data_IF_509745164448
#
_entry.id   IF_509745164448
#
_cell.length_a   1.000
_cell.length_b   1.000
_cell.length_c   1.000
_cell.angle_alpha   90.00
_cell.angle_beta   90.00
_cell.angle_gamma   90.00
#
_symmetry.space_group_name_H-M   'P 1'
#
loop_
_entity.id
_entity.type
_entity.pdbx_description
1 polymer ?
#
# COMPACT_ATOMS: atom_id res chain seq x y z
N UNK A 1 3.47 -16.57 12.09
CA UNK A 1 3.02 -15.41 11.05
C UNK A 1 3.88 -14.35 10.77
N UNK A 2 4.14 -13.68 12.22
CA UNK A 2 4.80 -12.36 11.76
C UNK A 2 5.91 -12.64 11.75
N UNK A 3 7.04 -13.42 12.20
CA UNK A 3 8.61 -13.60 11.76
C UNK A 3 8.91 -14.36 10.37
N UNK A 4 7.83 -14.68 9.85
CA UNK A 4 7.48 -15.02 7.91
C UNK A 4 7.34 -13.86 7.61
N UNK A 5 6.86 -13.26 8.00
CA UNK A 5 6.32 -11.45 7.58
C UNK A 5 7.74 -10.89 6.77
N UNK A 6 8.31 -10.69 8.36
CA UNK A 6 9.52 -10.26 8.59
C UNK A 6 10.39 -10.40 7.64
N UNK A 7 10.95 -11.87 7.95
CA UNK A 7 11.42 -12.65 6.57
C UNK A 7 11.93 -12.12 5.18
N UNK A 8 10.05 -12.02 4.81
CA UNK A 8 10.05 -12.04 3.40
C UNK A 8 9.88 -10.50 3.10
N UNK A 9 9.95 -9.50 4.17
CA UNK A 9 10.13 -8.43 3.67
C UNK A 9 11.50 -7.89 3.79
N UNK A 10 12.38 -8.40 4.25
CA UNK A 10 14.34 -8.38 4.57
C UNK A 10 14.24 -9.03 3.18
N UNK A 11 14.09 -10.57 2.76
CA UNK A 11 13.91 -10.75 1.20
C UNK A 11 13.55 -9.87 -0.27
N UNK A 12 12.28 -9.47 0.65
CA UNK A 12 11.86 -8.29 -0.71
C UNK A 12 12.81 -6.70 -0.60
N UNK A 13 13.00 -6.69 0.41
CA UNK A 13 14.17 -5.15 0.53
C UNK A 13 15.49 -5.47 0.04
N UNK A 14 15.57 -6.74 -0.26
CA UNK A 14 17.43 -6.51 -0.53
C UNK A 14 17.21 -7.15 -2.56
N UNK A 15 15.56 -7.42 -2.68
CA UNK A 15 14.93 -7.28 -4.42
C UNK A 15 15.03 -8.42 -4.80
N UNK A 16 14.10 -9.15 -5.78
CA UNK A 16 14.11 -10.68 -6.07
C UNK A 16 14.54 -10.31 -7.74
N UNK A 17 14.86 -11.09 -8.09
CA UNK A 17 15.20 -11.15 -9.93
C UNK A 17 13.95 -11.71 -10.36
N UNK A 18 13.60 -11.32 -11.33
CA UNK A 18 12.17 -11.85 -11.97
C UNK A 18 12.02 -10.93 -13.20
N UNK A 19 11.47 -11.67 -14.14
CA UNK A 19 10.50 -11.19 -15.63
C UNK A 19 9.64 -10.68 -15.91
N UNK A 20 9.69 -9.30 -16.23
CA UNK A 20 8.11 -8.55 -16.23
C UNK A 20 8.29 -8.04 -18.23
N UNK A 21 7.45 -9.06 -18.73
CA UNK A 21 7.39 -9.17 -19.89
C UNK A 21 8.38 -9.92 -20.83
N UNK A 22 9.00 -8.82 -21.58
CA UNK A 22 10.76 -9.86 -22.55
C UNK A 22 11.72 -9.38 -21.43
N UNK A 23 11.77 -8.10 -20.28
CA UNK A 23 12.69 -7.66 -19.58
C UNK A 23 12.80 -8.76 -18.24
N UNK A 24 14.37 -8.26 -17.88
CA UNK A 24 14.54 -8.87 -16.76
C UNK A 24 14.19 -7.37 -15.72
N UNK A 25 14.13 -7.82 -14.38
CA UNK A 25 13.77 -6.73 -13.59
C UNK A 25 14.25 -6.76 -11.99
N UNK A 26 13.90 -6.09 -11.18
CA UNK A 26 14.30 -6.50 -9.72
C UNK A 26 12.96 -6.00 -9.01
N UNK A 27 12.41 -7.29 -8.62
CA UNK A 27 11.15 -6.84 -7.49
C UNK A 27 11.30 -6.20 -6.19
N UNK A 28 11.19 -5.19 -5.55
CA UNK A 28 11.88 -4.91 -4.48
C UNK A 28 10.57 -4.21 -3.43
N UNK A 29 10.83 -4.89 -2.68
CA UNK A 29 9.65 -3.69 -1.62
C UNK A 29 9.95 -2.18 -1.19
N UNK A 30 9.65 -1.34 -1.35
CA UNK A 30 10.21 0.14 -0.64
C UNK A 30 10.41 0.42 0.87
N UNK A 31 11.49 1.19 0.74
CA UNK A 31 11.73 1.03 2.17
C UNK A 31 11.06 1.51 3.13
N UNK A 32 9.85 2.24 2.74
CA UNK A 32 8.74 2.74 3.62
C UNK A 32 7.84 1.21 4.20
N UNK A 33 7.95 0.19 3.22
CA UNK A 33 7.22 -1.12 3.15
C UNK A 33 5.78 -0.61 2.42
N UNK A 34 5.36 -0.11 1.67
CA UNK A 34 4.34 0.40 1.37
C UNK A 34 3.42 0.23 -0.13
N UNK A 35 5.34 -0.03 -0.92
CA UNK A 35 5.30 -0.06 -2.36
C UNK A 35 5.93 -1.12 -2.72
N UNK A 36 5.44 -2.12 -4.20
CA UNK A 36 6.55 -2.81 -4.80
C UNK A 36 6.83 -2.12 -6.07
N UNK A 37 8.13 -2.13 -6.24
CA UNK A 37 9.37 -1.47 -7.29
C UNK A 37 9.40 -3.06 -8.25
N UNK A 38 9.10 -2.93 -9.57
CA UNK A 38 9.68 -3.68 -10.40
C UNK A 38 10.80 -2.64 -11.53
N UNK A 39 12.31 -2.86 -10.12
CA UNK A 39 12.94 -1.64 -10.91
C UNK A 39 14.12 -2.55 -12.15
N UNK A 40 14.61 -1.26 -12.97
CA UNK A 40 15.15 -1.67 -14.42
C UNK A 40 16.91 -1.21 -13.77
N UNK A 41 17.53 -1.36 -14.64
CA UNK A 41 19.03 -1.11 -14.05
C UNK A 41 19.28 0.11 -14.23
N UNK A 42 18.29 1.22 -15.29
CA UNK A 42 18.67 2.63 -15.24
C UNK A 42 17.41 3.54 -14.37
N UNK A 43 16.29 2.74 -13.76
CA UNK A 43 15.06 3.12 -13.36
C UNK A 43 14.38 2.55 -11.97
N UNK A 44 14.62 3.05 -11.03
CA UNK A 44 14.79 2.50 -9.23
C UNK A 44 13.86 3.17 -8.40
N UNK A 45 13.51 2.64 -7.49
CA UNK A 45 13.00 2.98 -6.31
C UNK A 45 11.63 3.62 -6.75
N UNK A 46 10.60 5.21 -6.43
CA UNK A 46 9.99 5.36 -7.07
C UNK A 46 9.99 6.13 -8.54
N UNK A 47 10.98 5.70 -9.51
CA UNK A 47 10.99 5.91 -11.02
C UNK A 47 10.75 5.22 -11.50
N UNK A 48 10.89 3.39 -10.63
CA UNK A 48 10.80 2.00 -11.21
C UNK A 48 9.34 2.56 -12.52
N UNK A 49 9.34 1.72 -13.49
CA UNK A 49 8.99 1.39 -14.69
C UNK A 49 7.43 1.04 -14.11
N UNK A 50 7.36 -0.02 -12.97
CA UNK A 50 5.99 -0.20 -12.54
C UNK A 50 6.39 0.62 -10.88
N UNK A 51 5.50 0.78 -10.34
CA UNK A 51 4.98 1.42 -8.79
C UNK A 51 3.82 0.84 -8.30
N UNK A 52 3.82 -0.53 -7.75
CA UNK A 52 2.05 -1.66 -7.00
C UNK A 52 1.92 -0.65 -5.58
N UNK A 53 1.27 -0.56 -4.92
CA UNK A 53 0.65 -0.12 -3.50
C UNK A 53 0.57 -1.35 -3.20
N UNK A 54 0.80 -1.25 -2.06
CA UNK A 54 0.46 -3.09 -1.10
C UNK A 54 -1.34 -2.71 -0.74
N UNK A 55 -1.22 -1.59 -0.37
CA UNK A 55 -3.34 -1.16 -0.18
C UNK A 55 -4.13 -1.56 -1.41
N UNK A 56 -3.55 -1.62 -2.20
CA UNK A 56 -4.09 -1.53 -3.63
C UNK A 56 -4.33 -2.65 -4.71
N UNK A 57 -3.32 -3.32 -3.95
CA UNK A 57 -3.32 -5.15 -3.95
C UNK A 57 -4.93 -5.89 -4.07
N UNK A 58 -5.53 -6.12 -4.64
CA UNK A 58 -6.53 -7.34 -4.81
C UNK A 58 -6.48 -8.83 -4.81
N UNK A 59 -5.61 -9.44 -5.66
CA UNK A 59 -5.31 -10.88 -6.03
C UNK A 59 -3.76 -10.61 -6.43
N UNK A 60 -3.22 -12.15 -5.40
CA UNK A 60 -1.97 -11.90 -6.25
C UNK A 60 -2.31 -13.99 -6.49
N UNK A 61 -2.07 -14.30 -7.82
CA UNK A 61 -2.04 -15.83 -7.78
C UNK A 61 -1.34 -16.26 -9.04
N UNK A 62 -1.10 -17.50 -9.00
CA UNK A 62 0.21 -18.45 -9.96
C UNK A 62 -0.90 -18.54 -10.90
N UNK A 63 -0.60 -18.39 -11.87
CA UNK A 63 -1.57 -18.60 -13.28
C UNK A 63 -1.27 -20.27 -13.42
N UNK A 64 -2.62 -20.72 -13.86
CA UNK A 64 -2.16 -22.10 -13.09
C UNK A 64 -1.79 -22.84 -14.86
N UNK A 65 -1.53 -22.20 -16.25
CA UNK A 65 -1.17 -22.67 -17.12
C UNK A 65 0.56 -22.82 -17.06
N UNK A 66 0.86 -21.87 -16.34
CA UNK A 66 2.47 -22.04 -16.01
C UNK A 66 3.30 -21.80 -14.77
N UNK A 67 4.41 -23.00 -14.50
CA UNK A 67 5.28 -23.15 -13.09
C UNK A 67 5.86 -21.49 -12.62
N UNK A 68 6.46 -20.66 -13.50
CA UNK A 68 6.50 -19.63 -13.03
C UNK A 68 6.14 -18.25 -13.48
N UNK A 69 4.53 -18.15 -14.11
CA UNK A 69 4.44 -16.60 -13.70
C UNK A 69 3.17 -16.84 -13.10
N UNK A 70 3.30 -15.75 -11.89
CA UNK A 70 2.72 -14.98 -11.29
C UNK A 70 2.01 -13.53 -11.71
N UNK A 71 0.62 -13.45 -11.64
CA UNK A 71 -0.28 -12.42 -11.25
C UNK A 71 -0.50 -11.25 -10.23
N UNK A 72 -0.43 -9.99 -10.45
CA UNK A 72 -0.49 -8.76 -9.37
C UNK A 72 -1.60 -8.16 -9.72
N UNK A 73 -2.88 -8.21 -9.26
CA UNK A 73 -4.15 -7.70 -9.64
C UNK A 73 -4.46 -6.62 -8.70
N UNK A 74 -4.40 -5.25 -9.49
CA UNK A 74 -5.09 -4.37 -8.71
C UNK A 74 -6.28 -4.00 -9.13
N UNK A 75 -6.96 -2.59 -8.54
CA UNK A 75 -8.25 -1.71 -9.46
C UNK A 75 -8.06 -1.44 -10.42
N UNK A 76 -6.83 -1.07 -10.78
CA UNK A 76 -6.54 -0.30 -12.44
C UNK A 76 -6.00 -1.26 -13.47
N UNK A 77 -4.97 -2.04 -12.80
CA UNK A 77 -4.19 -2.69 -13.44
C UNK A 77 -3.83 -4.55 -13.02
N UNK A 78 -3.15 -5.25 -14.05
CA UNK A 78 -2.81 -6.28 -14.06
C UNK A 78 -1.62 -6.47 -14.63
N UNK A 79 -0.71 -6.86 -13.25
CA UNK A 79 0.49 -6.83 -13.61
C UNK A 79 1.34 -8.43 -13.93
N UNK A 80 2.09 -9.04 -14.74
CA UNK A 80 2.08 -10.44 -14.82
C UNK A 80 3.86 -10.44 -14.93
N UNK A 81 4.02 -11.20 -14.02
CA UNK A 81 5.23 -11.63 -13.67
C UNK A 81 6.20 -12.60 -13.91
N UNK A 82 6.91 -13.12 -14.30
CA UNK A 82 8.19 -14.51 -14.29
C UNK A 82 9.06 -14.66 -13.48
N UNK A 83 8.66 -15.19 -12.96
CA UNK A 83 9.79 -16.25 -11.33
C UNK A 83 10.89 -16.94 -12.49
N UNK A 84 11.93 -17.09 -11.69
CA UNK A 84 12.84 -17.85 -12.19
C UNK A 84 12.73 -19.44 -12.06
N UNK A 85 12.05 -20.01 -10.91
CA UNK A 85 11.61 -21.46 -10.60
C UNK A 85 10.11 -21.18 -10.31
N UNK A 86 9.27 -22.29 -10.05
CA UNK A 86 8.41 -22.61 -9.71
C UNK A 86 8.00 -22.27 -7.60
N UNK A 87 9.69 -22.75 -7.12
CA UNK A 87 9.49 -22.63 -5.76
C UNK A 87 9.63 -20.87 -5.94
N UNK A 88 10.21 -20.14 -6.41
CA UNK A 88 10.17 -18.67 -6.20
C UNK A 88 8.98 -17.95 -6.56
N UNK A 89 7.90 -18.56 -7.56
CA UNK A 89 6.53 -18.23 -7.73
C UNK A 89 5.62 -18.65 -6.96
N UNK A 90 6.13 -19.92 -5.76
CA UNK A 90 5.07 -20.19 -5.02
C UNK A 90 5.60 -19.10 -3.59
N UNK A 91 6.38 -19.21 -3.73
CA UNK A 91 7.43 -18.12 -2.29
C UNK A 91 6.68 -16.68 -2.77
N UNK A 92 6.71 -16.14 -4.02
CA UNK A 92 6.11 -14.60 -3.95
C UNK A 92 4.96 -14.78 -3.86
N UNK A 93 3.97 -15.69 -4.17
CA UNK A 93 2.32 -16.00 -4.23
C UNK A 93 2.25 -15.80 -2.63
N UNK A 94 2.40 -16.53 -2.20
CA UNK A 94 2.20 -16.67 -0.50
C UNK A 94 2.61 -16.02 -0.03
N UNK A 95 4.02 -14.96 -0.11
CA UNK A 95 4.73 -13.74 0.42
C UNK A 95 3.86 -12.51 -0.08
N UNK A 96 3.26 -12.36 -1.10
CA UNK A 96 2.91 -11.32 -1.49
C UNK A 96 1.34 -10.88 -0.75
N UNK A 97 0.69 -12.22 -1.00
CA UNK A 97 -0.47 -12.44 -0.06
C UNK A 97 -0.71 -11.67 0.87
N UNK A 98 0.16 -12.54 1.92
CA UNK A 98 0.75 -12.21 3.36
C UNK A 98 1.02 -10.77 3.83
N UNK A 99 2.04 -10.13 2.76
CA UNK A 99 2.32 -8.56 2.93
C UNK A 99 1.27 -8.18 2.79
N UNK A 100 0.60 -7.82 1.33
CA UNK A 100 -0.59 -7.21 1.06
C UNK A 100 -1.87 -7.15 1.81
N UNK A 101 -2.03 -7.84 3.04
CA UNK A 101 -3.52 -8.65 3.64
C UNK A 101 -2.95 -7.98 5.11
N UNK A 102 -1.26 -7.88 5.44
CA UNK A 102 -1.19 -7.53 6.20
C UNK A 102 -0.96 -5.73 6.57
N UNK A 103 -0.70 -5.79 5.39
CA UNK A 103 -0.76 -3.98 5.22
C UNK A 103 -1.69 -3.65 5.15
N UNK A 104 -2.85 -4.23 4.06
CA UNK A 104 -4.30 -3.32 4.36
C UNK A 104 -4.93 -3.58 5.54
N UNK A 105 -4.95 -4.22 6.80
CA UNK A 105 -5.15 -4.66 8.16
C UNK A 105 -4.40 -3.15 8.57
N UNK A 106 -3.45 -2.68 8.31
CA UNK A 106 -2.93 -1.75 9.00
C UNK A 106 -3.05 -0.07 8.43
N UNK A 107 -3.19 -0.78 7.39
CA UNK A 107 -3.80 0.80 7.24
C UNK A 107 -5.20 1.38 6.89
N UNK A 108 -5.82 -0.03 6.91
CA UNK A 108 -7.56 0.34 7.00
C UNK A 108 -7.28 0.71 8.74
N UNK A 109 -6.87 0.05 9.50
CA UNK A 109 -7.36 1.01 10.75
C UNK A 109 -6.72 2.22 10.95
N UNK A 110 -5.76 2.67 10.38
CA UNK A 110 -5.46 4.27 10.38
C UNK A 110 -6.21 4.79 9.85
N UNK A 111 -6.93 4.61 8.77
CA UNK A 111 -7.83 5.40 7.93
C UNK A 111 -9.00 5.48 8.52
N UNK A 112 -9.22 4.46 9.70
CA UNK A 112 -10.83 4.34 10.42
C UNK A 112 -10.60 5.64 11.39
N UNK A 113 -9.12 5.52 12.19
CA UNK A 113 -9.25 6.50 13.09
C UNK A 113 -8.39 8.00 12.76
N UNK A 114 -8.52 8.65 11.65
CA UNK A 114 -8.04 9.53 10.84
C UNK A 114 -9.70 10.02 10.45
N UNK A 115 -10.56 9.17 9.92
CA UNK A 115 -12.21 9.66 9.69
C UNK A 115 -12.41 9.84 11.29
N UNK A 116 -12.21 9.22 12.58
CA UNK A 116 -12.84 9.44 13.96
C UNK A 116 -12.02 10.91 14.24
N UNK A 117 -10.75 11.06 13.64
CA UNK A 117 -10.30 12.71 14.15
C UNK A 117 -11.40 13.17 13.42
N UNK A 118 -11.38 13.18 12.13
CA UNK A 118 -12.04 14.23 11.19
C UNK A 118 -13.41 14.55 11.75
N UNK A 119 -14.31 13.37 12.10
CA UNK A 119 -15.32 14.03 12.64
C UNK A 119 -15.43 14.63 14.14
N UNK A 120 -14.22 14.70 14.88
CA UNK A 120 -14.27 15.44 16.32
C UNK A 120 -13.74 16.64 16.12
N UNK A 121 -13.06 17.05 14.66
CA UNK A 121 -12.84 18.38 14.45
C UNK A 121 -13.80 18.85 13.94
N UNK A 122 -14.47 18.77 13.20
CA UNK A 122 -15.79 18.75 12.31
C UNK A 122 -16.78 19.27 13.51
N UNK A 123 -16.79 18.68 14.42
CA UNK A 123 -17.87 18.58 15.87
C UNK A 123 -17.06 20.21 16.56
N UNK A 124 -16.00 20.13 16.60
CA UNK A 124 -14.99 21.17 17.52
C UNK A 124 -15.19 22.68 16.71
N UNK A 125 -14.99 22.37 15.58
CA UNK A 125 -15.22 23.89 14.23
C UNK A 125 -16.86 24.22 14.75
N UNK A 126 -17.81 23.46 15.03
CA UNK A 126 -19.08 23.53 14.86
C UNK A 126 -19.02 24.16 16.44
N UNK A 127 -18.86 23.69 17.17
CA UNK A 127 -18.61 24.27 18.39
C UNK A 127 -17.95 25.82 18.74
N UNK A 128 -16.82 25.64 18.10
CA UNK A 128 -15.93 27.40 17.47
C UNK A 128 -16.98 28.31 17.18
N UNK A 129 -17.88 28.16 16.41
CA UNK A 129 -18.38 28.51 15.28
C UNK A 129 -19.58 29.54 15.97
N UNK A 130 -20.16 28.69 16.65
CA UNK A 130 -21.49 28.70 18.08
C UNK A 130 -20.73 29.36 18.33
N UNK A 131 -19.58 28.96 19.55
CA UNK A 131 -18.72 30.23 20.78
C UNK A 131 -18.51 31.69 20.12
N UNK A 132 -18.04 31.70 18.90
CA UNK A 132 -17.76 32.95 17.86
C UNK A 132 -19.06 34.23 17.66
N UNK A 133 -20.23 33.08 17.43
CA UNK A 133 -21.40 34.10 17.36
C UNK A 133 -22.02 34.24 18.41
N UNK A 134 -21.66 33.81 19.66
CA UNK A 134 -22.52 33.95 20.76
C UNK A 134 -21.87 35.00 21.49
N UNK A 135 -20.50 35.05 21.24
CA UNK A 135 -19.90 36.17 21.92
C UNK A 135 -19.93 37.57 21.19
N UNK A 136 -20.01 37.38 19.43
CA UNK A 136 -20.46 38.76 19.02
C UNK A 136 -21.93 39.23 19.13
N UNK A 137 -23.08 38.60 19.71
CA UNK A 137 -24.12 38.72 20.12
C UNK A 137 -24.04 39.20 21.45
N UNK A 138 -23.23 38.57 22.39
CA UNK A 138 -23.14 39.24 23.86
C UNK A 138 -22.47 41.04 23.92
N UNK A 139 -21.43 40.87 22.86
CA UNK A 139 -20.57 42.09 23.03
C UNK A 139 -21.66 43.51 21.98
N UNK A 140 -22.48 42.76 21.28
CA UNK A 140 -23.70 43.98 20.24
C UNK A 140 -24.60 44.32 21.21
N UNK A 141 -25.36 43.14 22.50
CA UNK A 141 -26.01 43.59 23.91
C UNK A 141 -25.50 44.48 24.80
N UNK A 142 -23.99 44.78 24.58
CA UNK A 142 -23.47 45.35 25.72
C UNK A 142 -23.39 46.97 25.13
N UNK A 143 -23.36 47.74 23.92
CA UNK A 143 -23.72 48.48 23.45
C UNK A 143 -25.15 49.48 23.23
N UNK A 144 -25.70 48.74 23.82
CA UNK A 144 -27.61 49.04 24.04
C UNK A 144 -27.61 49.20 25.38
#
# INVERSE_FOLDING_TARGET
>A
EAELLGHFRVLLSRGLKVRHQTKSRLLRLSPSGNYLYLESKSLRGPNAPVVVSLLTIQIVDALGSSDVYLAVETHSDKITVEAEAKKTRDLLVAGLRLLAVAFQKQGKRALLRLGDIATKQTKQLAFDNLLSYCHRRNTDMRLD
#
